data_IF_064994060219
#
_entry.id   IF_064994060219
#
_cell.length_a   1.000
_cell.length_b   1.000
_cell.length_c   1.000
_cell.angle_alpha   90.00
_cell.angle_beta   90.00
_cell.angle_gamma   90.00
#
_symmetry.space_group_name_H-M   'P 1'
#
loop_
_entity.id
_entity.type
_entity.pdbx_description
1 polymer ?
#
# COMPACT_ATOMS: atom_id res chain seq x y z
N UNK A 1 30.51 0.23 -6.34
CA UNK A 1 28.70 0.46 -6.20
C UNK A 1 28.11 -1.17 -6.29
N UNK A 2 27.14 -1.37 -5.08
CA UNK A 2 26.51 -2.65 -4.79
C UNK A 2 25.72 -2.89 -6.27
N UNK A 3 25.46 -4.38 -6.17
CA UNK A 3 25.08 -5.01 -7.53
C UNK A 3 23.16 -4.48 -7.07
N UNK A 4 22.47 -4.36 -8.08
CA UNK A 4 20.95 -4.12 -8.02
C UNK A 4 20.51 -5.29 -7.51
N UNK A 5 19.76 -5.19 -6.65
CA UNK A 5 19.03 -6.08 -6.24
C UNK A 5 17.30 -6.02 -5.97
N UNK A 6 16.58 -6.50 -6.09
CA UNK A 6 15.34 -6.40 -5.30
C UNK A 6 14.35 -7.40 -4.38
N UNK A 7 13.72 -7.40 -3.47
CA UNK A 7 13.01 -8.17 -2.35
C UNK A 7 11.49 -8.21 -2.62
N UNK A 8 11.14 -9.31 -3.35
CA UNK A 8 9.89 -9.96 -3.64
C UNK A 8 9.02 -10.96 -2.16
N UNK A 9 7.62 -10.31 -2.17
CA UNK A 9 6.84 -11.31 -0.99
C UNK A 9 8.16 -11.95 0.10
N UNK A 10 8.82 -10.66 0.57
CA UNK A 10 9.98 -10.91 1.72
C UNK A 10 11.18 -11.75 1.46
N UNK A 11 11.13 -11.88 0.10
CA UNK A 11 12.26 -12.79 -0.22
C UNK A 11 13.69 -11.91 -1.10
N UNK A 12 14.84 -11.81 -1.12
CA UNK A 12 15.96 -10.84 -1.67
C UNK A 12 16.06 -12.23 -2.57
N UNK A 13 16.09 -11.28 -3.91
CA UNK A 13 16.79 -11.99 -5.02
C UNK A 13 17.59 -12.25 -5.27
N UNK A 14 18.69 -11.82 -4.43
CA UNK A 14 20.07 -12.26 -4.45
C UNK A 14 20.12 -13.91 -3.57
N UNK A 15 19.60 -14.05 -2.76
CA UNK A 15 19.62 -15.23 -2.24
C UNK A 15 18.63 -16.41 -3.20
N UNK A 16 17.79 -15.97 -4.10
CA UNK A 16 17.20 -16.94 -5.25
C UNK A 16 18.03 -17.12 -6.45
N UNK A 17 19.37 -16.88 -6.21
CA UNK A 17 20.57 -16.56 -7.45
C UNK A 17 20.44 -15.73 -8.53
N UNK A 18 19.23 -14.86 -8.46
CA UNK A 18 18.63 -13.86 -9.26
C UNK A 18 20.25 -12.78 -9.50
N UNK A 19 20.49 -12.43 -10.28
CA UNK A 19 21.48 -11.23 -11.21
C UNK A 19 20.49 -10.29 -12.07
N UNK A 20 19.88 -8.69 -11.27
CA UNK A 20 19.10 -7.83 -11.88
C UNK A 20 20.44 -7.03 -13.03
N UNK A 21 19.46 -7.61 -14.29
CA UNK A 21 19.98 -6.64 -15.40
C UNK A 21 19.53 -5.26 -15.51
N UNK A 22 18.25 -5.31 -15.25
CA UNK A 22 16.92 -4.17 -15.02
C UNK A 22 16.48 -3.75 -14.27
N UNK A 23 16.18 -3.23 -13.29
CA UNK A 23 14.90 -3.27 -12.10
C UNK A 23 13.91 -2.66 -13.17
N UNK A 24 12.59 -2.47 -12.78
CA UNK A 24 11.33 -1.89 -13.43
C UNK A 24 11.85 -0.30 -13.02
N UNK A 25 10.82 -0.15 -14.66
CA UNK A 25 11.34 1.62 -14.26
C UNK A 25 10.17 2.13 -13.72
N UNK A 26 9.96 3.22 -12.96
CA UNK A 26 9.37 3.67 -12.14
C UNK A 26 8.51 4.69 -12.67
N UNK A 27 6.98 4.80 -12.85
CA UNK A 27 6.75 5.94 -13.62
C UNK A 27 5.64 6.49 -12.42
N UNK A 28 5.29 8.05 -12.77
CA UNK A 28 3.70 8.51 -12.23
C UNK A 28 2.86 7.70 -12.30
N UNK A 29 2.18 7.55 -11.50
CA UNK A 29 0.37 7.45 -11.98
C UNK A 29 -0.68 8.20 -12.88
N UNK A 30 -1.08 7.19 -13.49
CA UNK A 30 -2.14 8.11 -14.13
C UNK A 30 -2.79 8.61 -13.14
N UNK A 31 -3.68 9.42 -13.66
CA UNK A 31 -4.81 10.36 -12.61
C UNK A 31 -6.30 9.37 -13.44
N UNK A 32 -7.04 9.00 -12.66
CA UNK A 32 -8.57 8.22 -13.55
C UNK A 32 -9.37 9.24 -13.73
N UNK A 33 -9.81 9.55 -14.96
CA UNK A 33 -10.78 10.46 -15.65
C UNK A 33 -11.61 10.58 -16.39
N UNK A 34 -12.62 10.10 -16.50
CA UNK A 34 -13.84 9.35 -17.31
C UNK A 34 -14.22 10.99 -18.45
N UNK A 35 -13.96 11.16 -19.47
CA UNK A 35 -14.11 11.99 -20.55
C UNK A 35 -15.18 12.07 -21.41
N UNK A 36 -16.40 12.67 -20.84
CA UNK A 36 -17.99 13.21 -22.18
C UNK A 36 -17.24 13.92 -23.29
N UNK A 37 -17.74 13.77 -24.28
CA UNK A 37 -18.08 14.31 -25.56
C UNK A 37 -19.48 14.97 -25.31
N UNK A 38 -19.29 16.95 -25.58
CA UNK A 38 -20.67 16.91 -25.37
C UNK A 38 -21.15 17.86 -26.76
N UNK A 39 -21.99 17.46 -27.34
CA UNK A 39 -22.76 17.42 -28.49
C UNK A 39 -22.56 19.27 -28.60
N UNK A 40 -22.24 20.32 -29.14
CA UNK A 40 -22.08 21.64 -29.51
C UNK A 40 -20.71 22.46 -28.42
N UNK A 41 -20.40 21.71 -27.61
CA UNK A 41 -19.12 21.95 -27.00
C UNK A 41 -17.77 21.70 -28.02
N UNK A 42 -17.07 22.51 -27.60
CA UNK A 42 -15.57 22.30 -27.83
C UNK A 42 -14.69 21.48 -26.89
N UNK A 43 -14.29 20.50 -26.98
CA UNK A 43 -13.80 19.76 -26.41
C UNK A 43 -14.21 18.91 -24.60
N UNK A 44 -13.56 17.75 -24.45
CA UNK A 44 -14.88 16.87 -23.36
C UNK A 44 -15.13 17.42 -22.24
N UNK A 45 -15.83 17.13 -21.60
CA UNK A 45 -16.16 17.46 -20.06
C UNK A 45 -15.21 16.11 -18.99
N UNK A 46 -14.16 16.88 -18.70
CA UNK A 46 -13.72 15.05 -17.94
C UNK A 46 -14.37 15.45 -16.34
N UNK A 47 -14.50 14.29 -15.65
CA UNK A 47 -14.91 13.98 -14.41
C UNK A 47 -13.53 13.00 -14.01
N UNK A 48 -13.34 13.74 -12.64
CA UNK A 48 -12.39 13.19 -11.75
C UNK A 48 -12.53 12.14 -10.85
N UNK A 49 -12.74 10.54 -11.80
CA UNK A 49 -12.67 9.78 -10.39
C UNK A 49 -12.09 9.58 -8.78
N UNK A 50 -11.16 10.37 -8.86
CA UNK A 50 -10.53 10.46 -7.58
C UNK A 50 -9.30 9.29 -6.90
N UNK A 51 -8.97 8.72 -8.41
CA UNK A 51 -7.65 7.57 -8.11
C UNK A 51 -7.14 7.93 -8.97
N UNK A 52 -6.08 6.91 -9.21
CA UNK A 52 -4.69 6.63 -10.16
C UNK A 52 -4.72 4.77 -10.76
N UNK A 53 -4.42 5.54 -11.88
CA UNK A 53 -4.55 3.93 -12.61
C UNK A 53 -2.50 2.85 -12.47
N UNK A 54 -3.00 1.99 -11.53
CA UNK A 54 -1.44 1.30 -11.95
C UNK A 54 -0.77 1.54 -13.41
N UNK A 55 0.44 0.97 -13.72
CA UNK A 55 0.63 0.83 -14.99
C UNK A 55 1.87 -0.20 -14.80
N UNK A 56 1.67 -0.81 -16.10
CA UNK A 56 2.74 -2.21 -16.09
C UNK A 56 4.21 -1.54 -16.67
N UNK A 57 4.85 -2.31 -16.14
CA UNK A 57 6.70 -1.87 -16.47
C UNK A 57 6.94 -3.44 -17.17
N UNK A 58 8.38 -3.45 -17.27
CA UNK A 58 8.94 -4.68 -17.16
C UNK A 58 10.73 -4.51 -16.34
N UNK A 59 10.96 -5.91 -16.27
CA UNK A 59 12.35 -6.13 -15.40
C UNK A 59 13.06 -7.68 -16.15
N UNK A 60 14.33 -6.96 -16.32
CA UNK A 60 15.17 -8.04 -16.84
C UNK A 60 16.18 -9.00 -15.88
N UNK A 61 16.19 -10.02 -15.70
CA UNK A 61 17.12 -11.11 -14.63
C UNK A 61 18.11 -12.12 -15.71
N UNK A 62 18.93 -12.04 -14.91
CA UNK A 62 19.86 -13.38 -15.30
C UNK A 62 19.52 -14.53 -14.07
N UNK A 63 19.24 -15.83 -14.05
CA UNK A 63 19.22 -16.99 -13.10
C UNK A 63 20.10 -17.76 -12.90
N UNK A 64 21.33 -17.88 -11.98
CA UNK A 64 22.25 -18.43 -12.29
C UNK A 64 22.53 -19.69 -11.48
N UNK A 65 22.71 -20.54 -11.44
CA UNK A 65 22.96 -21.89 -10.53
C UNK A 65 21.48 -22.45 -9.88
N UNK A 66 20.49 -21.86 -10.37
CA UNK A 66 19.15 -22.10 -10.01
C UNK A 66 18.20 -22.86 -10.95
N UNK A 67 17.20 -23.70 -10.68
CA UNK A 67 16.28 -24.32 -11.85
C UNK A 67 15.43 -22.96 -12.07
N UNK A 68 15.12 -22.23 -13.28
CA UNK A 68 13.93 -21.68 -13.47
C UNK A 68 12.47 -22.00 -13.27
N UNK A 69 12.11 -23.41 -13.08
CA UNK A 69 11.22 -23.55 -11.98
C UNK A 69 10.79 -22.65 -10.87
N UNK A 70 11.47 -22.80 -10.02
CA UNK A 70 11.80 -21.90 -8.81
C UNK A 70 11.75 -20.64 -8.58
N UNK A 71 12.52 -20.03 -9.75
CA UNK A 71 12.43 -18.88 -9.82
C UNK A 71 10.56 -18.72 -10.70
N UNK A 72 10.38 -19.21 -11.42
CA UNK A 72 8.94 -19.18 -11.71
C UNK A 72 8.14 -18.92 -10.89
N UNK A 73 7.81 -20.36 -10.02
CA UNK A 73 7.02 -20.15 -8.94
C UNK A 73 7.50 -19.32 -7.40
N UNK A 74 8.43 -18.38 -7.33
CA UNK A 74 8.94 -17.21 -6.82
C UNK A 74 7.79 -15.94 -7.36
N UNK A 75 8.11 -15.99 -8.61
CA UNK A 75 7.61 -14.51 -9.03
C UNK A 75 6.20 -14.64 -9.93
N UNK A 76 5.49 -14.98 -9.04
CA UNK A 76 4.29 -15.12 -9.24
C UNK A 76 3.19 -14.61 -8.40
N UNK A 77 2.10 -14.35 -8.59
CA UNK A 77 0.70 -13.56 -7.76
C UNK A 77 0.97 -11.79 -7.30
N UNK A 78 0.43 -11.63 -6.47
CA UNK A 78 0.54 -10.45 -5.67
C UNK A 78 1.52 -9.87 -4.81
N UNK A 79 1.96 -9.63 -4.21
CA UNK A 79 3.19 -8.98 -3.04
C UNK A 79 3.76 -7.59 -2.90
N UNK A 80 4.48 -7.52 -1.67
CA UNK A 80 5.34 -6.22 -1.69
C UNK A 80 6.52 -6.43 -2.54
N UNK A 81 7.08 -5.66 -3.47
CA UNK A 81 8.00 -5.61 -3.86
C UNK A 81 8.70 -4.09 -3.46
N UNK A 82 10.31 -4.69 -3.03
CA UNK A 82 11.52 -3.10 -2.34
C UNK A 82 12.69 -3.38 -3.93
N UNK A 83 12.65 -2.07 -4.69
CA UNK A 83 13.80 -1.98 -5.00
C UNK A 83 15.34 -1.82 -4.28
N UNK A 84 16.18 -1.85 -5.00
CA UNK A 84 17.44 -1.50 -4.39
C UNK A 84 17.91 0.04 -4.46
N UNK A 85 16.98 0.66 -5.72
CA UNK A 85 17.20 2.26 -6.05
C UNK A 85 16.48 2.80 -4.70
N UNK A 86 15.03 2.12 -4.78
CA UNK A 86 14.04 2.86 -3.73
C UNK A 86 14.31 1.86 -2.29
N UNK A 87 15.30 1.42 -1.40
CA UNK A 87 15.00 1.07 -0.54
C UNK A 87 14.16 1.39 0.69
N UNK A 88 13.80 2.55 0.87
CA UNK A 88 13.01 3.61 1.65
C UNK A 88 11.50 3.28 1.15
N UNK A 89 11.11 2.55 0.39
CA UNK A 89 9.68 2.68 -0.55
C UNK A 89 9.36 0.82 -0.78
N UNK A 90 8.52 0.34 -0.61
CA UNK A 90 7.62 -0.37 -1.18
C UNK A 90 6.53 -0.25 -2.12
N UNK A 91 6.38 -1.11 -3.36
CA UNK A 91 5.20 -1.05 -4.12
C UNK A 91 4.74 -2.58 -3.91
N UNK A 92 3.19 -2.24 -4.50
CA UNK A 92 2.27 -3.58 -4.69
C UNK A 92 2.34 -3.68 -5.67
N UNK A 93 2.44 -4.54 -5.63
CA UNK A 93 2.51 -5.72 -7.18
C UNK A 93 2.04 -6.78 -7.58
N UNK A 94 1.59 -7.14 -9.24
CA UNK A 94 0.80 -8.18 -9.12
C UNK A 94 1.78 -8.79 -10.81
N UNK A 95 1.86 -9.86 -10.53
CA UNK A 95 2.93 -10.74 -11.58
C UNK A 95 2.33 -11.90 -12.37
N UNK A 96 1.20 -11.47 -12.66
CA UNK A 96 0.74 -12.50 -13.28
C UNK A 96 0.66 -12.57 -14.31
N UNK A 97 1.26 -11.64 -15.43
CA UNK A 97 1.80 -11.72 -16.78
C UNK A 97 2.62 -12.80 -16.99
N UNK A 98 2.63 -12.98 -17.98
CA UNK A 98 3.72 -14.31 -18.46
C UNK A 98 5.12 -13.87 -18.60
N UNK A 99 5.82 -14.63 -17.96
CA UNK A 99 7.49 -14.50 -17.71
C UNK A 99 8.20 -14.92 -18.99
N UNK A 100 8.79 -14.24 -19.54
CA UNK A 100 9.90 -14.96 -21.05
C UNK A 100 10.59 -15.07 -20.16
N UNK A 101 11.34 -16.50 -20.57
CA UNK A 101 12.87 -16.81 -20.40
C UNK A 101 13.52 -17.56 -21.51
N UNK A 102 14.68 -16.82 -21.87
CA UNK A 102 15.79 -17.23 -22.55
C UNK A 102 16.84 -17.90 -22.31
N UNK A 103 17.15 -19.17 -22.69
CA UNK A 103 18.49 -19.66 -22.13
C UNK A 103 19.38 -19.39 -23.25
N UNK A 104 20.77 -18.90 -22.79
CA UNK A 104 22.25 -18.32 -23.10
C UNK A 104 22.95 -20.15 -22.57
N UNK A 105 23.85 -20.06 -23.75
CA UNK A 105 24.96 -21.34 -23.68
C UNK A 105 26.04 -20.60 -23.76
N UNK A 106 26.94 -20.34 -22.87
CA UNK A 106 28.28 -19.72 -23.59
C UNK A 106 28.86 -19.83 -22.29
N UNK A 107 29.86 -21.48 -22.13
CA UNK A 107 30.28 -21.48 -21.13
C UNK A 107 29.52 -22.02 -19.69
N UNK A 108 28.92 -21.18 -18.95
CA UNK A 108 27.99 -21.48 -18.18
C UNK A 108 26.61 -21.24 -18.94
N UNK A 109 25.70 -22.13 -18.19
CA UNK A 109 24.70 -22.05 -19.18
C UNK A 109 23.60 -21.09 -17.56
N UNK A 110 23.03 -19.91 -18.19
CA UNK A 110 22.25 -18.84 -16.94
C UNK A 110 20.58 -18.87 -18.19
N UNK A 111 19.61 -18.17 -17.51
CA UNK A 111 18.83 -18.23 -18.28
C UNK A 111 18.04 -16.54 -17.78
N UNK A 112 17.89 -15.87 -18.79
CA UNK A 112 17.78 -14.55 -18.69
C UNK A 112 15.96 -14.57 -19.50
N UNK A 113 15.55 -13.94 -17.68
CA UNK A 113 14.05 -13.69 -17.82
C UNK A 113 13.82 -12.48 -17.77
N UNK A 114 13.09 -12.00 -18.78
CA UNK A 114 11.91 -10.86 -18.85
C UNK A 114 10.66 -10.84 -18.24
N UNK A 115 10.28 -9.99 -16.65
CA UNK A 115 9.26 -10.39 -16.01
C UNK A 115 8.39 -9.10 -16.03
N UNK A 116 7.11 -9.24 -16.63
CA UNK A 116 5.99 -7.65 -16.40
C UNK A 116 5.59 -7.68 -15.38
N UNK A 117 5.73 -6.38 -14.82
CA UNK A 117 4.87 -6.49 -13.05
C UNK A 117 3.90 -5.59 -13.57
N UNK A 118 2.88 -5.82 -13.23
CA UNK A 118 1.46 -4.35 -12.63
C UNK A 118 1.67 -3.63 -11.39
N UNK A 119 2.43 -2.63 -11.17
CA UNK A 119 2.31 -1.95 -10.04
C UNK A 119 1.48 -1.22 -9.58
N UNK A 120 0.71 -1.21 -8.30
CA UNK A 120 -0.23 -0.42 -7.74
C UNK A 120 0.00 0.94 -7.87
N UNK A 121 -0.84 1.89 -8.25
CA UNK A 121 -0.31 3.61 -7.89
C UNK A 121 0.14 4.21 -7.04
N UNK A 122 0.36 3.24 -5.83
CA UNK A 122 0.89 4.04 -4.77
C UNK A 122 2.32 3.41 -4.49
N UNK A 123 2.93 4.35 -3.67
CA UNK A 123 4.23 3.64 -3.18
C UNK A 123 4.37 3.79 -1.39
N UNK A 124 4.61 2.57 -0.99
CA UNK A 124 4.32 3.03 0.48
C UNK A 124 6.05 2.93 1.04
N UNK A 125 5.80 3.93 2.51
CA UNK A 125 6.96 4.19 3.28
C UNK A 125 7.57 2.46 3.82
N UNK A 126 8.57 2.49 3.33
CA UNK A 126 9.22 1.27 3.89
C UNK A 126 10.64 1.46 4.64
N UNK A 127 10.80 0.43 5.98
CA UNK A 127 9.78 -0.67 6.53
C UNK A 127 8.61 0.50 6.75
N UNK A 128 7.69 -0.36 7.08
CA UNK A 128 6.24 0.27 7.54
C UNK A 128 6.36 1.00 9.11
N UNK A 129 6.23 2.37 9.25
CA UNK A 129 6.35 2.66 10.30
C UNK A 129 5.42 2.50 11.37
N UNK A 130 6.56 1.95 12.52
CA UNK A 130 5.57 1.58 13.43
C UNK A 130 4.18 2.58 14.03
N UNK A 131 3.32 1.63 14.74
CA UNK A 131 2.00 2.57 15.10
C UNK A 131 2.89 3.30 16.24
N UNK A 132 1.89 4.63 15.89
CA UNK A 132 1.94 6.06 16.68
C UNK A 132 0.96 6.01 17.98
N UNK A 133 1.35 6.05 19.62
CA UNK A 133 0.13 5.79 20.56
C UNK A 133 -0.03 7.48 20.89
N UNK A 134 -0.90 7.12 21.45
CA UNK A 134 -2.04 8.56 21.88
C UNK A 134 -2.71 7.79 23.29
N UNK A 135 -2.11 8.49 24.67
CA UNK A 135 -2.86 8.47 25.00
C UNK A 135 -3.71 9.61 25.92
N UNK A 136 -3.60 10.91 25.75
CA UNK A 136 -3.71 11.93 25.55
C UNK A 136 -4.33 12.86 24.45
N UNK A 137 -5.64 13.32 24.79
CA UNK A 137 -6.35 14.26 23.49
C UNK A 137 -6.91 15.28 23.96
N UNK A 138 -6.95 16.74 23.29
CA UNK A 138 -6.25 16.44 21.41
C UNK A 138 -5.19 15.94 21.14
N UNK A 139 -4.54 15.75 20.38
CA UNK A 139 -3.14 14.90 19.76
C UNK A 139 -2.87 15.14 18.29
N UNK A 140 -2.29 15.24 18.09
CA UNK A 140 -1.85 15.27 16.66
C UNK A 140 -0.68 14.57 15.46
N UNK A 141 -1.12 13.99 14.46
CA UNK A 141 -0.16 12.93 14.23
C UNK A 141 -0.19 14.05 12.26
N UNK A 142 0.89 14.17 11.71
CA UNK A 142 1.70 14.82 11.05
C UNK A 142 2.09 13.59 9.97
N UNK A 143 1.83 13.90 8.76
CA UNK A 143 1.54 13.30 6.95
C UNK A 143 2.38 15.04 6.43
N UNK A 144 3.90 14.22 6.63
CA UNK A 144 4.88 14.87 5.61
C UNK A 144 4.76 14.71 4.15
N UNK A 145 4.02 13.47 3.99
CA UNK A 145 3.83 13.12 2.44
C UNK A 145 2.79 14.01 1.69
N UNK A 146 2.97 14.10 0.39
CA UNK A 146 1.90 15.15 -0.65
C UNK A 146 0.67 14.48 -0.52
N UNK A 147 0.29 12.98 -0.44
CA UNK A 147 -0.77 12.17 -0.71
C UNK A 147 -1.29 11.94 0.72
N UNK A 148 -2.95 11.83 0.76
CA UNK A 148 -3.74 11.29 1.64
C UNK A 148 -3.17 9.58 1.88
N UNK A 149 -3.44 9.00 3.31
CA UNK A 149 -3.07 7.76 3.48
C UNK A 149 -4.27 7.24 4.33
N UNK A 150 -4.37 6.08 4.22
CA UNK A 150 -5.35 5.02 4.51
C UNK A 150 -5.17 4.47 6.11
N UNK A 151 -5.12 4.77 7.05
CA UNK A 151 -4.70 4.16 8.44
C UNK A 151 -4.95 3.22 8.87
N UNK A 152 -4.29 2.59 9.51
CA UNK A 152 -5.07 1.32 10.80
C UNK A 152 -5.40 1.41 12.00
N UNK A 153 -6.49 2.10 12.26
CA UNK A 153 -6.16 2.63 13.76
C UNK A 153 -7.20 1.82 14.89
N UNK A 154 -6.33 1.21 15.86
CA UNK A 154 -7.00 0.34 16.88
C UNK A 154 -6.83 1.67 18.13
N UNK A 155 -8.42 1.56 18.32
CA UNK A 155 -9.14 2.37 19.48
C UNK A 155 -9.49 1.16 20.68
N UNK A 156 -8.69 1.69 21.49
CA UNK A 156 -9.21 0.79 23.37
C UNK A 156 -9.81 1.52 23.66
N UNK A 157 -11.53 1.21 24.07
CA UNK A 157 -12.23 2.40 24.24
C UNK A 157 -13.44 1.14 24.90
N UNK A 158 -14.32 1.59 26.32
CA UNK A 158 -15.23 0.96 26.38
C UNK A 158 -16.74 1.77 26.28
N UNK A 159 -17.66 1.33 26.06
CA UNK A 159 -18.97 1.85 26.02
C UNK A 159 -19.25 2.08 24.74
N UNK A 160 -19.91 4.17 24.59
CA UNK A 160 -20.10 4.52 23.43
C UNK A 160 -19.18 5.70 23.96
N UNK A 161 -18.40 5.89 22.27
CA UNK A 161 -17.51 6.78 21.97
C UNK A 161 -17.06 7.23 20.49
N UNK A 162 -16.68 8.62 20.42
CA UNK A 162 -16.68 9.66 19.04
C UNK A 162 -15.22 9.62 19.24
N UNK A 163 -14.62 9.29 18.07
CA UNK A 163 -13.56 10.07 17.82
C UNK A 163 -13.17 10.47 16.51
N UNK A 164 -12.63 11.82 16.74
CA UNK A 164 -13.19 12.59 15.10
C UNK A 164 -11.36 13.07 14.62
N UNK A 165 -10.83 12.80 13.39
CA UNK A 165 -9.43 12.52 12.93
C UNK A 165 -10.00 14.25 11.86
N UNK A 166 -9.64 15.21 12.40
CA UNK A 166 -9.90 16.25 11.66
C UNK A 166 -11.28 16.57 11.55
N UNK A 167 -12.07 16.58 10.28
CA UNK A 167 -13.38 16.91 10.41
C UNK A 167 -14.50 15.76 10.00
N UNK A 168 -13.51 14.56 10.21
CA UNK A 168 -14.17 12.66 9.92
C UNK A 168 -14.36 12.79 11.87
N UNK A 169 -16.14 12.65 11.67
CA UNK A 169 -16.20 11.85 12.64
C UNK A 169 -16.58 10.44 12.83
N UNK A 170 -16.01 9.57 14.08
CA UNK A 170 -16.12 8.22 13.97
C UNK A 170 -17.40 7.59 15.41
N UNK A 171 -18.43 7.32 15.00
CA UNK A 171 -19.23 7.29 16.35
C UNK A 171 -19.03 5.32 16.58
N UNK A 172 -18.82 4.96 17.50
CA UNK A 172 -18.84 4.18 17.98
C UNK A 172 -20.32 3.09 19.23
N UNK A 173 -20.77 2.55 18.91
CA UNK A 173 -21.42 2.35 20.28
C UNK A 173 -21.82 0.96 20.81
N UNK A 174 -21.24 0.93 22.55
CA UNK A 174 -21.51 -0.42 22.70
C UNK A 174 -20.19 -1.69 23.02
N UNK A 175 -18.85 -0.40 22.89
CA UNK A 175 -17.53 -1.49 22.64
C UNK A 175 -17.26 -2.03 24.37
N UNK A 176 -16.54 -2.80 23.89
CA UNK A 176 -16.64 -3.72 25.61
C UNK A 176 -15.20 -3.37 25.57
N UNK A 177 -13.99 -3.70 24.71
CA UNK A 177 -12.77 -3.64 24.90
C UNK A 177 -12.15 -2.47 23.74
N UNK A 178 -12.81 -2.20 23.03
CA UNK A 178 -12.34 -1.60 21.75
C UNK A 178 -12.60 -1.73 20.10
N UNK A 179 -12.19 -1.21 19.07
CA UNK A 179 -12.40 -1.71 17.87
C UNK A 179 -10.93 -1.12 17.32
N UNK A 180 -10.85 -1.82 16.35
CA UNK A 180 -9.69 -1.75 15.00
C UNK A 180 -10.48 -1.14 13.64
N UNK A 181 -10.35 0.05 13.26
CA UNK A 181 -10.79 0.69 11.70
C UNK A 181 -9.59 0.84 11.39
N UNK A 182 -9.72 -0.64 9.79
CA UNK A 182 -8.79 0.02 8.62
C UNK A 182 -9.80 0.05 7.35
N UNK A 183 -8.79 1.63 7.40
CA UNK A 183 -8.99 2.31 6.24
C UNK A 183 -8.81 1.99 4.72
N UNK A 184 -7.62 0.84 4.45
CA UNK A 184 -7.72 0.37 3.17
C UNK A 184 -8.62 -0.56 2.93
N UNK A 185 -9.17 -1.46 3.97
CA UNK A 185 -9.99 -2.72 3.74
C UNK A 185 -11.59 -2.50 3.89
N UNK A 186 -11.75 -1.09 4.39
CA UNK A 186 -13.23 -0.65 4.68
C UNK A 186 -14.00 -1.56 5.60
N UNK A 187 -13.05 -2.06 7.02
CA UNK A 187 -13.81 -2.74 8.06
C UNK A 187 -12.97 -2.09 8.95
N UNK A 188 -14.57 -2.75 10.21
CA UNK A 188 -14.37 -2.68 11.44
C UNK A 188 -14.11 -3.92 12.19
N UNK A 189 -12.77 -4.31 12.90
CA UNK A 189 -12.56 -5.25 13.50
C UNK A 189 -12.93 -5.44 15.30
N UNK A 190 -12.82 -6.50 15.91
CA UNK A 190 -12.73 -6.51 17.05
C UNK A 190 -10.82 -6.27 17.52
N UNK A 191 -10.34 -6.38 18.51
CA UNK A 191 -9.14 -5.77 18.74
C UNK A 191 -8.08 -7.31 18.70
N UNK A 192 -9.13 -8.24 18.55
CA UNK A 192 -8.48 -9.57 17.86
C UNK A 192 -8.66 -9.78 16.53
N UNK A 193 -9.13 -9.24 16.16
CA UNK A 193 -9.30 -9.65 14.36
C UNK A 193 -9.92 -10.49 14.41
N UNK A 194 -10.76 -11.32 15.16
CA UNK A 194 -11.44 -12.79 14.84
C UNK A 194 -13.43 -12.32 14.46
N UNK A 195 -13.69 -10.98 14.78
CA UNK A 195 -14.66 -10.64 14.42
C UNK A 195 -15.18 -9.59 13.71
N UNK A 196 -15.86 -9.13 12.66
CA UNK A 196 -16.25 -8.10 12.44
C UNK A 196 -16.88 -6.87 13.03
N UNK A 197 -17.09 -5.35 13.39
CA UNK A 197 -17.98 -4.54 14.04
C UNK A 197 -18.56 -3.34 13.54
N UNK A 198 -18.53 -3.89 11.66
CA UNK A 198 -18.99 -2.46 11.36
C UNK A 198 -20.46 -2.07 11.71
N UNK A 199 -21.24 -3.11 12.71
CA UNK A 199 -22.73 -2.85 12.86
C UNK A 199 -22.38 -2.12 14.26
N UNK A 200 -21.10 -1.48 14.70
CA UNK A 200 -21.23 -1.24 15.75
C UNK A 200 -20.59 0.12 15.90
N UNK A 201 -20.02 0.67 14.31
CA UNK A 201 -19.45 1.76 14.12
C UNK A 201 -20.58 2.73 13.08
N UNK A 202 -20.46 3.48 13.17
CA UNK A 202 -21.36 4.89 12.35
C UNK A 202 -20.75 6.17 11.99
N UNK A 203 -20.34 6.05 10.60
CA UNK A 203 -19.36 7.02 10.02
C UNK A 203 -19.67 7.11 8.19
N UNK A 204 -19.51 8.23 7.72
CA UNK A 204 -19.92 8.59 6.58
C UNK A 204 -19.06 7.56 5.49
N UNK A 205 -17.71 8.26 5.81
CA UNK A 205 -16.71 8.03 5.45
C UNK A 205 -15.29 7.27 6.34
N UNK A 206 -14.75 6.60 5.78
CA UNK A 206 -13.29 6.10 6.11
C UNK A 206 -12.21 6.86 6.39
N UNK A 207 -11.67 7.19 7.89
CA UNK A 207 -11.27 8.00 7.76
C UNK A 207 -9.55 8.08 6.98
N UNK A 208 -9.29 9.14 6.90
CA UNK A 208 -7.87 9.64 6.06
C UNK A 208 -6.91 10.67 6.78
N UNK A 209 -5.47 10.03 6.76
CA UNK A 209 -4.43 11.00 6.99
C UNK A 209 -4.05 12.02 6.02
N UNK A 210 -4.92 13.38 6.38
CA UNK A 210 -4.57 14.19 5.25
C UNK A 210 -3.06 14.70 4.44
N UNK A 211 -2.59 15.29 3.86
CA UNK A 211 -1.31 16.09 4.44
C UNK A 211 -1.28 16.74 4.95
N UNK A 212 -0.28 16.98 5.77
CA UNK A 212 -0.03 17.83 7.45
C UNK A 212 -0.49 17.42 8.13
N UNK A 213 -0.90 18.37 9.46
CA UNK A 213 -1.00 18.14 10.18
C UNK A 213 -2.43 17.53 10.51
N UNK A 214 -2.79 16.80 11.48
CA UNK A 214 -4.08 15.75 11.43
C UNK A 214 -4.66 15.67 13.12
N UNK A 215 -5.72 16.30 13.12
CA UNK A 215 -5.93 16.71 14.92
C UNK A 215 -6.85 15.19 15.25
N UNK A 216 -6.39 14.80 16.64
CA UNK A 216 -6.87 13.50 16.47
C UNK A 216 -7.74 13.99 18.18
N UNK A 217 -9.02 14.27 18.19
CA UNK A 217 -9.86 13.93 19.66
C UNK A 217 -11.07 13.31 19.56
N UNK A 218 -11.24 12.99 20.97
CA UNK A 218 -12.35 11.69 21.58
C UNK A 218 -13.40 12.57 22.72
N UNK A 219 -14.40 12.18 22.47
CA UNK A 219 -14.91 12.19 23.49
C UNK A 219 -15.44 10.77 23.96
N UNK A 220 -15.59 10.41 25.12
CA UNK A 220 -16.18 9.30 26.19
C UNK A 220 -15.17 8.49 26.42
N UNK A 221 -14.94 7.22 26.79
CA UNK A 221 -14.16 6.15 27.57
C UNK A 221 -13.13 5.96 26.56
N UNK A 222 -11.51 6.63 25.96
CA UNK A 222 -10.78 5.95 25.14
C UNK A 222 -9.61 6.31 26.04
N UNK A 223 -9.01 4.92 26.48
CA UNK A 223 -7.93 4.63 26.79
C UNK A 223 -6.34 4.83 25.95
N UNK A 224 -6.87 4.31 25.03
CA UNK A 224 -5.41 4.75 23.73
C UNK A 224 -5.99 4.63 22.52
N UNK A 225 -5.13 5.64 21.76
CA UNK A 225 -5.76 5.31 19.88
C UNK A 225 -4.06 4.85 19.45
N UNK A 226 -4.20 3.76 18.95
CA UNK A 226 -2.73 3.38 18.06
C UNK A 226 -2.82 3.62 16.67
N UNK A 227 -1.88 4.59 16.32
CA UNK A 227 -2.22 4.68 14.47
C UNK A 227 -1.53 3.79 13.81
N UNK A 228 -1.10 2.96 12.68
CA UNK A 228 -0.39 2.64 11.56
C UNK A 228 -0.93 3.57 10.63
N UNK A 229 0.03 4.63 10.10
CA UNK A 229 -0.47 5.32 9.42
C UNK A 229 0.02 5.31 7.88
N UNK A 230 0.28 4.10 7.35
CA UNK A 230 0.91 2.95 5.76
C UNK A 230 0.87 4.41 5.09
N UNK A 231 2.21 5.21 5.28
CA UNK A 231 2.39 6.89 4.57
C UNK A 231 2.91 6.11 3.61
N UNK A 232 1.99 6.91 2.44
CA UNK A 232 2.48 7.08 0.72
C UNK A 232 2.53 7.82 -0.18
N UNK A 233 2.89 7.78 -1.05
CA UNK A 233 3.73 8.72 -2.44
C UNK A 233 3.02 8.07 -3.64
N UNK A 234 3.26 9.25 -4.42
CA UNK A 234 2.66 8.37 -6.13
C UNK A 234 4.11 7.99 -6.61
#
# INVERSE_FOLDING_TARGET
MDEPYFVYAGQDSRDMGVVVEELPTIQRPRRKVTRYDVSGRDGPVELDDGGYDGYQTTMQVNVFGQTREKVFGWLIGEGWFVSSDEPDRAMWVSLDAQVKGKRFFCGECFDTLTVTLYIYPYRYVWPTPAAQEFTVFPSTLTNNYGIASEPRIRIEATGDVLVNINAQQMSFVGLTDGIIVDSELMECLNLTETALLNSSASFTDFPLLKPGANMISVDGNVTRISITPRWRVL
#
